data_IF_596444690264
#
_entry.id   IF_596444690264
#
_cell.length_a   1.000
_cell.length_b   1.000
_cell.length_c   1.000
_cell.angle_alpha   90.00
_cell.angle_beta   90.00
_cell.angle_gamma   90.00
#
_symmetry.space_group_name_H-M   'P 1'
#
loop_
_entity.id
_entity.type
_entity.pdbx_description
1 polymer ?
#
# COMPACT_ATOMS: atom_id res chain seq x y z
N UNK A 1 -10.88 -11.30 24.03
CA UNK A 1 -10.98 -11.36 22.20
C UNK A 1 -10.48 -10.25 22.06
N UNK A 2 -9.53 -9.74 20.78
CA UNK A 2 -9.84 -9.12 19.67
C UNK A 2 -10.85 -8.49 19.08
N UNK A 3 -10.77 -7.10 18.68
CA UNK A 3 -11.87 -6.06 18.29
C UNK A 3 -10.82 -5.62 17.24
N UNK A 4 -10.66 -5.94 16.30
CA UNK A 4 -10.12 -4.72 15.20
C UNK A 4 -10.67 -4.06 14.61
N UNK A 5 -10.35 -2.99 13.86
CA UNK A 5 -11.44 -2.12 13.04
C UNK A 5 -10.51 -1.72 11.82
N UNK A 6 -10.75 -1.97 10.42
CA UNK A 6 -9.76 -1.77 9.57
C UNK A 6 -10.57 -0.29 8.77
N UNK A 7 -10.21 0.75 8.78
CA UNK A 7 -11.05 1.72 8.05
C UNK A 7 -9.95 2.17 6.81
N UNK A 8 -11.13 2.54 5.48
CA UNK A 8 -10.70 2.73 4.57
C UNK A 8 -11.30 3.43 3.92
N UNK A 9 -10.98 5.06 3.45
CA UNK A 9 -11.39 6.26 2.62
C UNK A 9 -11.64 5.63 1.22
N UNK A 10 -13.24 6.12 1.14
CA UNK A 10 -13.69 5.73 -0.50
C UNK A 10 -12.86 7.07 -1.41
N UNK A 11 -12.28 6.22 -1.74
CA UNK A 11 -11.53 7.03 -3.42
C UNK A 11 -10.81 8.22 -3.03
N UNK A 12 -10.26 8.25 -2.28
CA UNK A 12 -9.60 9.28 -0.74
C UNK A 12 -8.93 10.82 -1.79
N UNK A 13 -8.18 10.39 -3.17
CA UNK A 13 -7.71 11.64 -3.53
C UNK A 13 -8.83 12.45 -4.52
N UNK A 14 -9.45 11.52 -5.16
CA UNK A 14 -10.71 12.00 -5.89
C UNK A 14 -11.97 12.40 -4.48
N UNK A 15 -12.25 11.55 -3.72
CA UNK A 15 -13.03 12.37 -2.36
C UNK A 15 -12.55 13.83 -2.23
N UNK A 16 -11.17 13.87 -1.87
CA UNK A 16 -10.87 15.38 -1.70
C UNK A 16 -10.95 16.33 -2.63
N UNK A 17 -10.82 16.44 -4.08
CA UNK A 17 -10.70 16.52 -5.44
C UNK A 17 -12.49 17.20 -5.03
N UNK A 18 -13.15 16.02 -5.26
CA UNK A 18 -14.92 16.58 -5.04
C UNK A 18 -15.31 17.38 -4.11
N UNK A 19 -14.77 17.23 -2.85
CA UNK A 19 -15.33 17.94 -1.55
C UNK A 19 -14.81 19.66 -1.99
N UNK A 20 -13.41 19.73 -2.70
CA UNK A 20 -12.80 21.38 -2.60
C UNK A 20 -13.41 21.94 -3.51
N UNK A 21 -13.68 20.94 -4.89
CA UNK A 21 -14.38 21.32 -6.26
C UNK A 21 -15.69 20.77 -6.29
N UNK A 22 -16.70 21.30 -5.96
CA UNK A 22 -18.10 20.26 -6.04
C UNK A 22 -18.57 20.58 -7.51
N UNK A 23 -17.89 21.19 -8.98
CA UNK A 23 -18.16 20.90 -9.84
C UNK A 23 -17.75 19.57 -10.35
N UNK A 24 -16.76 18.74 -9.81
CA UNK A 24 -16.27 18.04 -9.87
C UNK A 24 -17.50 16.47 -9.40
N UNK A 25 -18.21 16.53 -8.73
CA UNK A 25 -19.16 15.96 -8.09
C UNK A 25 -20.11 15.58 -9.72
N UNK A 26 -20.36 13.98 -9.57
CA UNK A 26 -21.56 13.55 -10.93
C UNK A 26 -20.42 13.37 -12.28
N UNK A 27 -19.22 13.60 -12.05
CA UNK A 27 -18.50 13.15 -13.05
C UNK A 27 -17.33 12.24 -12.93
N UNK A 28 -16.93 11.79 -14.15
CA UNK A 28 -15.89 10.67 -13.77
C UNK A 28 -14.55 11.47 -13.77
N UNK A 29 -13.79 11.04 -12.61
CA UNK A 29 -12.65 11.87 -12.13
C UNK A 29 -11.81 10.78 -12.22
N UNK A 30 -10.54 10.64 -11.89
CA UNK A 30 -9.10 9.93 -11.41
C UNK A 30 -8.04 11.22 -11.31
N UNK A 31 -7.32 10.97 -9.86
CA UNK A 31 -6.19 11.68 -10.18
C UNK A 31 -5.22 10.65 -10.00
N UNK A 32 -3.91 11.50 -10.69
CA UNK A 32 -2.96 10.54 -11.72
C UNK A 32 -1.99 11.31 -12.43
N UNK A 33 -1.21 10.55 -13.14
CA UNK A 33 -0.35 11.49 -14.37
C UNK A 33 -0.59 11.62 -15.81
N UNK A 34 -0.48 12.31 -16.23
CA UNK A 34 -0.36 12.63 -17.74
C UNK A 34 -0.75 11.65 -18.68
N UNK A 35 -1.48 11.45 -19.55
CA UNK A 35 -1.75 10.43 -20.52
C UNK A 35 -0.62 10.63 -21.72
N UNK A 36 0.14 11.61 -22.13
CA UNK A 36 1.07 12.07 -22.46
C UNK A 36 2.46 11.31 -22.15
N UNK A 37 2.95 11.50 -20.71
CA UNK A 37 4.18 11.54 -19.92
C UNK A 37 3.91 9.92 -19.54
N UNK A 38 3.57 8.63 -19.45
CA UNK A 38 3.57 7.29 -19.05
C UNK A 38 2.53 7.53 -17.72
N UNK A 39 1.81 8.37 -17.67
CA UNK A 39 1.31 8.41 -16.60
C UNK A 39 0.38 7.14 -15.87
N UNK A 40 0.49 7.41 -14.92
CA UNK A 40 -0.43 6.36 -14.33
C UNK A 40 -1.90 6.54 -12.77
N UNK A 41 -2.95 5.95 -12.60
CA UNK A 41 -3.76 6.07 -11.86
C UNK A 41 -3.53 5.91 -10.64
N UNK A 42 -3.71 7.26 -10.27
CA UNK A 42 -3.61 6.82 -8.68
C UNK A 42 -4.52 6.02 -8.05
N UNK A 43 -5.68 7.06 -7.70
CA UNK A 43 -7.34 6.74 -7.70
C UNK A 43 -8.28 7.25 -8.67
N UNK A 44 -9.47 6.64 -8.54
CA UNK A 44 -10.57 7.58 -9.35
C UNK A 44 -12.06 7.16 -8.52
N UNK A 45 -12.65 8.07 -8.34
CA UNK A 45 -14.40 7.94 -8.04
C UNK A 45 -14.89 7.15 -8.72
N UNK A 46 -16.53 7.04 -8.43
CA UNK A 46 -17.25 5.49 -8.06
C UNK A 46 -17.91 5.87 -10.01
N UNK A 47 -17.70 7.23 -10.55
CA UNK A 47 -18.51 7.41 -11.59
C UNK A 47 -17.47 6.71 -12.56
N UNK A 48 -15.86 6.66 -12.21
CA UNK A 48 -15.21 6.39 -13.60
C UNK A 48 -14.74 4.96 -13.16
N UNK A 49 -14.64 4.08 -12.14
CA UNK A 49 -15.07 3.15 -11.75
C UNK A 49 -16.28 2.29 -12.74
N UNK A 50 -17.24 2.85 -12.98
CA UNK A 50 -18.32 2.66 -13.40
C UNK A 50 -18.12 1.92 -15.20
N UNK A 51 -16.98 2.80 -15.40
CA UNK A 51 -16.38 2.21 -16.73
C UNK A 51 -15.06 1.43 -16.85
N UNK A 52 -14.91 0.82 -15.77
CA UNK A 52 -13.71 -0.02 -15.56
C UNK A 52 -12.73 0.55 -15.06
N UNK A 53 -12.56 2.11 -14.88
CA UNK A 53 -11.43 2.66 -14.18
C UNK A 53 -10.80 2.28 -13.01
N UNK A 54 -9.22 1.77 -12.89
CA UNK A 54 -8.98 1.63 -11.74
C UNK A 54 -7.77 2.15 -11.40
N UNK A 55 -7.09 2.05 -9.93
CA UNK A 55 -5.85 2.52 -9.65
C UNK A 55 -4.94 1.36 -10.51
N UNK A 56 -3.91 2.40 -10.41
CA UNK A 56 -2.03 1.71 -11.08
C UNK A 56 -2.70 1.40 -12.82
N UNK A 57 -3.78 1.55 -13.43
CA UNK A 57 -4.16 1.66 -14.90
C UNK A 57 -3.28 2.84 -15.55
N UNK A 58 -2.94 2.50 -16.65
CA UNK A 58 -2.01 3.87 -17.56
C UNK A 58 -2.78 4.47 -17.58
N UNK A 59 -2.89 5.76 -17.81
CA UNK A 59 -3.70 7.02 -17.97
C UNK A 59 -4.22 7.49 -19.54
N UNK A 60 -3.66 6.54 -20.27
CA UNK A 60 -4.04 6.25 -21.44
C UNK A 60 -5.02 4.86 -21.76
N UNK A 61 -4.96 3.79 -20.92
CA UNK A 61 -6.13 3.17 -20.98
C UNK A 61 -7.11 3.55 -20.35
N UNK A 62 -6.73 4.22 -19.38
CA UNK A 62 -8.08 4.78 -18.45
C UNK A 62 -9.09 5.93 -19.63
N UNK A 63 -8.05 6.51 -20.52
CA UNK A 63 -9.38 7.61 -21.18
C UNK A 63 -9.40 6.76 -22.50
N UNK A 64 -9.29 5.61 -22.93
CA UNK A 64 -10.34 4.41 -23.84
C UNK A 64 -11.22 3.85 -23.25
N UNK A 65 -11.29 3.82 -21.51
CA UNK A 65 -12.44 3.12 -21.11
C UNK A 65 -13.32 4.48 -20.90
N UNK A 66 -12.73 5.17 -20.51
CA UNK A 66 -13.65 6.68 -20.13
C UNK A 66 -13.14 7.58 -21.14
N UNK A 67 -14.14 7.88 -22.38
CA UNK A 67 -13.14 9.25 -23.13
C UNK A 67 -13.47 10.73 -22.18
N UNK A 68 -14.80 10.63 -21.25
CA UNK A 68 -14.55 12.22 -20.69
C UNK A 68 -14.12 11.98 -19.41
N UNK A 69 -13.33 11.21 -19.24
CA UNK A 69 -12.45 10.79 -17.47
C UNK A 69 -11.81 12.24 -17.35
N UNK A 70 -12.28 13.07 -16.87
CA UNK A 70 -10.99 14.12 -16.39
C UNK A 70 -10.08 13.62 -15.24
N UNK A 71 -8.83 13.96 -15.22
CA UNK A 71 -7.20 13.33 -15.07
C UNK A 71 -6.94 14.45 -14.12
N UNK A 72 -6.67 14.44 -12.79
CA UNK A 72 -6.23 15.45 -12.05
C UNK A 72 -4.84 15.15 -11.49
N UNK A 73 -3.96 16.00 -11.16
CA UNK A 73 -2.77 16.48 -11.00
C UNK A 73 -2.80 15.78 -9.32
N UNK A 74 -2.26 15.29 -8.82
CA UNK A 74 -1.80 14.88 -6.83
C UNK A 74 -1.31 15.93 -6.14
N UNK A 75 -2.70 16.28 -5.59
CA UNK A 75 -2.45 17.61 -4.51
C UNK A 75 -1.92 16.69 -3.09
N UNK A 76 -0.73 15.98 -2.99
CA UNK A 76 -0.12 14.99 -2.30
C UNK A 76 0.29 15.74 -0.98
N UNK A 77 0.53 17.52 -0.66
CA UNK A 77 0.33 18.18 0.78
C UNK A 77 -0.95 18.34 1.50
N UNK A 78 -1.97 18.28 0.52
CA UNK A 78 -3.38 18.32 1.32
C UNK A 78 -3.42 16.70 1.66
N UNK A 79 -3.56 16.31 1.20
CA UNK A 79 -3.68 14.58 0.96
C UNK A 79 -3.10 14.62 2.15
N UNK A 80 -2.13 14.67 2.82
CA UNK A 80 -1.34 14.53 3.91
C UNK A 80 -2.10 14.85 5.07
N UNK A 81 -2.80 16.18 4.73
CA UNK A 81 -3.16 17.13 5.88
C UNK A 81 -4.38 16.64 6.30
N UNK A 82 -5.06 15.83 5.45
CA UNK A 82 -6.84 15.26 5.36
C UNK A 82 -5.99 14.11 6.35
N UNK A 83 -5.19 13.21 5.88
CA UNK A 83 -4.90 12.08 6.49
C UNK A 83 -4.65 12.16 7.85
N UNK A 84 -3.69 13.41 8.23
CA UNK A 84 -3.41 13.35 9.85
C UNK A 84 -5.08 13.73 10.28
N UNK A 85 -5.80 14.55 9.83
CA UNK A 85 -7.07 15.05 10.87
C UNK A 85 -8.27 13.58 10.96
N UNK A 86 -7.62 12.55 9.91
CA UNK A 86 -8.79 11.83 9.89
C UNK A 86 -8.06 10.40 11.23
N UNK A 87 -6.77 10.78 10.97
CA UNK A 87 -5.64 9.88 11.85
C UNK A 87 -5.94 10.45 13.58
N UNK A 88 -6.16 11.61 13.67
CA UNK A 88 -6.77 12.88 14.96
C UNK A 88 -7.75 12.25 15.82
N UNK A 89 -8.92 11.44 14.58
CA UNK A 89 -10.22 10.61 14.81
C UNK A 89 -9.74 9.81 15.35
N UNK A 90 -9.14 8.65 14.69
CA UNK A 90 -9.18 7.68 15.18
C UNK A 90 -8.03 7.58 16.71
N UNK A 91 -7.30 8.62 17.34
CA UNK A 91 -6.36 8.45 18.43
C UNK A 91 -7.38 8.35 19.15
N UNK A 92 -8.82 9.79 19.06
CA UNK A 92 -9.80 9.36 20.28
C UNK A 92 -10.02 8.14 20.95
N UNK A 93 -10.01 7.01 19.99
CA UNK A 93 -11.00 5.87 20.55
C UNK A 93 -9.27 4.84 20.87
N UNK A 94 -8.44 4.71 20.46
CA UNK A 94 -7.22 3.99 20.40
C UNK A 94 -5.97 5.00 19.75
N UNK A 95 -4.92 4.34 20.96
CA UNK A 95 -3.10 4.34 20.15
C UNK A 95 -2.89 3.35 19.68
N UNK A 96 -3.56 2.21 19.59
CA UNK A 96 -2.84 1.17 18.90
C UNK A 96 -3.64 1.31 17.33
N UNK A 97 -2.85 2.13 16.57
CA UNK A 97 -3.05 2.44 15.20
C UNK A 97 -2.14 1.73 14.12
N UNK A 98 -2.32 1.34 12.86
CA UNK A 98 -1.28 0.50 12.50
C UNK A 98 -1.68 1.53 11.00
N UNK A 99 -0.90 2.63 10.64
CA UNK A 99 -1.42 2.84 8.96
C UNK A 99 -0.87 2.24 8.01
N UNK A 100 -1.59 1.88 6.98
CA UNK A 100 -1.06 0.84 5.55
C UNK A 100 -0.51 2.01 4.78
N UNK A 101 -1.57 3.08 4.45
CA UNK A 101 -1.11 4.07 3.45
C UNK A 101 -1.77 5.53 4.27
N UNK A 102 -2.25 6.36 2.88
CA UNK A 102 -2.42 7.85 3.55
C UNK A 102 -4.31 7.69 3.80
N UNK A 103 -4.88 6.76 3.54
CA UNK A 103 -6.46 6.90 3.66
C UNK A 103 -6.80 5.43 4.32
N UNK A 104 -6.11 4.64 4.42
CA UNK A 104 -6.09 2.95 5.62
C UNK A 104 -5.71 2.83 6.54
N UNK A 105 -6.43 2.19 7.76
CA UNK A 105 -5.79 2.02 8.86
C UNK A 105 -6.32 0.87 9.36
N UNK A 106 -5.47 0.29 10.49
CA UNK A 106 -5.88 -0.84 11.06
C UNK A 106 -6.06 0.26 12.67
N UNK A 107 -6.96 -0.34 13.32
CA UNK A 107 -7.28 0.10 14.91
C UNK A 107 -7.35 -1.26 15.98
N UNK A 108 -6.87 -1.60 16.88
CA UNK A 108 -7.12 -2.33 18.08
C UNK A 108 -7.84 -1.78 18.79
N UNK A 109 -9.45 -2.08 18.91
CA UNK A 109 -10.15 -1.48 20.16
C UNK A 109 -10.34 -2.09 21.40
N UNK A 110 -9.87 -3.34 21.15
CA UNK A 110 -10.40 -4.23 22.36
C UNK A 110 -10.06 -4.14 23.04
N UNK A 111 -9.60 -3.08 23.96
CA UNK A 111 -9.56 -2.33 25.59
C UNK A 111 -10.58 -0.99 25.48
N UNK A 112 -10.65 -0.60 24.76
CA UNK A 112 -11.56 0.16 24.40
C UNK A 112 -13.08 0.67 24.76
N UNK A 113 -13.26 1.57 25.48
CA UNK A 113 -14.39 1.68 26.55
C UNK A 113 -14.98 2.50 26.07
N UNK A 114 -15.27 2.98 25.35
CA UNK A 114 -16.29 3.80 24.35
C UNK A 114 -16.87 3.12 23.90
N UNK A 115 -18.57 3.60 24.01
CA UNK A 115 -19.97 3.09 23.25
C UNK A 115 -19.61 1.62 24.22
N UNK A 116 -19.45 1.13 25.39
CA UNK A 116 -19.47 0.29 26.47
C UNK A 116 -18.25 -1.17 25.80
N UNK A 117 -17.53 -0.47 25.20
CA UNK A 117 -16.43 -1.78 24.36
C UNK A 117 -17.26 -2.02 23.01
N UNK A 118 -18.11 -2.04 22.27
CA UNK A 118 -18.75 -2.02 21.12
C UNK A 118 -17.71 -1.60 19.89
N UNK A 119 -16.86 -2.44 19.22
CA UNK A 119 -16.10 -2.06 17.82
C UNK A 119 -17.07 -1.29 16.53
N UNK A 120 -18.18 -2.39 16.77
CA UNK A 120 -19.12 -1.93 15.60
C UNK A 120 -19.96 -0.33 16.11
N UNK A 121 -20.33 0.13 17.44
CA UNK A 121 -20.35 1.51 17.35
C UNK A 121 -19.19 2.41 17.36
N UNK A 122 -18.01 2.16 17.54
CA UNK A 122 -16.88 2.84 17.57
C UNK A 122 -16.70 3.09 16.09
N UNK A 123 -17.01 2.11 14.86
CA UNK A 123 -16.99 1.76 13.73
C UNK A 123 -17.29 3.11 13.15
N UNK A 124 -18.78 3.25 13.93
CA UNK A 124 -20.03 3.76 13.09
C UNK A 124 -19.80 5.04 13.44
N UNK A 125 -19.48 5.35 14.56
CA UNK A 125 -18.79 6.91 14.80
C UNK A 125 -17.67 7.65 14.18
N UNK A 126 -16.56 6.67 14.06
CA UNK A 126 -15.78 7.12 13.08
C UNK A 126 -16.10 7.65 11.47
N UNK A 127 -16.57 6.42 11.15
CA UNK A 127 -17.42 7.10 9.75
C UNK A 127 -18.16 8.48 9.54
N UNK A 128 -19.15 8.14 10.82
CA UNK A 128 -20.31 9.69 11.20
C UNK A 128 -19.43 11.04 11.03
N UNK A 129 -18.43 11.25 12.33
CA UNK A 129 -17.35 11.96 12.57
C UNK A 129 -16.41 12.43 11.33
N UNK A 130 -15.83 11.51 10.55
CA UNK A 130 -14.91 11.07 8.90
C UNK A 130 -15.97 12.36 7.89
N UNK A 131 -17.13 12.16 7.92
CA UNK A 131 -17.87 12.32 7.06
C UNK A 131 -18.72 13.79 7.28
N UNK A 132 -19.05 14.19 8.90
CA UNK A 132 -19.37 15.42 9.02
C UNK A 132 -18.30 16.56 9.39
N UNK A 133 -17.01 16.28 9.42
CA UNK A 133 -15.86 16.88 10.07
C UNK A 133 -14.64 16.91 8.30
N UNK A 134 -14.52 16.07 8.28
CA UNK A 134 -13.83 15.83 6.83
C UNK A 134 -14.30 15.56 5.38
N UNK A 135 -15.74 16.05 5.82
CA UNK A 135 -16.37 15.68 4.34
C UNK A 135 -16.41 14.80 3.49
N UNK A 136 -15.65 13.60 3.71
CA UNK A 136 -15.44 12.63 2.98
C UNK A 136 -16.26 11.62 3.41
N UNK A 137 -16.29 10.19 2.80
CA UNK A 137 -16.34 9.09 3.23
C UNK A 137 -15.43 8.19 3.59
N UNK A 138 -15.88 7.29 4.53
CA UNK A 138 -14.60 6.00 5.10
C UNK A 138 -15.95 4.87 4.96
N UNK A 139 -15.10 3.74 4.39
CA UNK A 139 -15.67 2.24 5.09
C UNK A 139 -15.09 1.96 6.09
N UNK A 140 -15.93 0.78 6.79
CA UNK A 140 -15.20 0.49 7.90
C UNK A 140 -15.40 -1.22 7.92
N UNK A 141 -14.80 -2.08 8.22
CA UNK A 141 -14.93 -3.26 8.56
C UNK A 141 -14.40 -4.12 9.71
N UNK A 142 -15.50 -4.70 10.61
CA UNK A 142 -14.98 -4.91 12.45
C UNK A 142 -15.19 -6.88 12.26
N UNK A 143 -13.78 -6.98 13.15
CA UNK A 143 -13.86 -8.73 12.53
C UNK A 143 -12.70 -8.95 14.01
N UNK A 144 -12.38 -9.97 14.18
CA UNK A 144 -11.33 -10.42 15.55
C UNK A 144 -10.33 -10.92 14.98
N UNK A 145 -9.54 -9.95 13.75
CA UNK A 145 -7.98 -10.14 13.11
C UNK A 145 -7.79 -9.33 11.95
N UNK A 146 -6.93 -8.93 11.74
CA UNK A 146 -6.42 -8.18 10.61
C UNK A 146 -6.71 -8.06 9.04
N UNK A 147 -6.75 -9.35 8.79
CA UNK A 147 -7.26 -10.29 7.52
C UNK A 147 -8.79 -9.87 7.11
N UNK A 148 -9.85 -10.49 8.47
CA UNK A 148 -10.82 -10.31 7.97
C UNK A 148 -11.62 -9.02 8.19
N UNK A 149 -11.03 -7.98 9.05
CA UNK A 149 -11.10 -6.37 9.10
C UNK A 149 -10.83 -5.87 8.00
N UNK A 150 -10.06 -6.10 7.13
CA UNK A 150 -9.23 -5.24 6.02
C UNK A 150 -10.47 -5.93 4.92
N UNK A 151 -11.02 -7.08 4.88
CA UNK A 151 -12.27 -8.19 3.89
C UNK A 151 -13.55 -7.52 3.87
N UNK A 152 -13.95 -7.02 5.39
CA UNK A 152 -15.23 -6.24 5.55
C UNK A 152 -15.20 -4.83 5.52
N UNK A 153 -13.85 -4.02 5.74
CA UNK A 153 -13.91 -2.78 4.85
C UNK A 153 -14.47 -2.53 3.75
N UNK A 154 -13.45 -3.50 2.86
CA UNK A 154 -13.94 -3.41 1.54
C UNK A 154 -15.24 -3.80 0.93
N UNK A 155 -16.47 -4.65 2.04
CA UNK A 155 -17.78 -5.37 1.67
C UNK A 155 -19.03 -5.06 1.50
N UNK A 156 -18.88 -3.67 1.53
CA UNK A 156 -20.04 -2.52 1.87
C UNK A 156 -19.70 -1.07 1.07
N UNK A 157 -18.59 -1.06 -0.03
CA UNK A 157 -18.32 0.12 -0.17
C UNK A 157 -19.36 0.85 -1.42
N UNK A 158 -19.38 2.06 -1.65
CA UNK A 158 -18.73 2.91 -0.36
C UNK A 158 -19.78 3.23 0.80
N UNK A 159 -18.77 4.14 1.84
CA UNK A 159 -19.67 4.80 3.07
C UNK A 159 -20.94 3.01 3.33
N UNK A 160 -19.57 2.25 3.46
CA UNK A 160 -20.20 0.98 4.15
C UNK A 160 -19.45 0.67 5.62
N UNK A 161 -20.48 -0.13 6.49
CA UNK A 161 -19.84 -1.17 7.64
C UNK A 161 -20.12 -2.45 6.98
N UNK A 162 -18.97 -2.98 7.84
CA UNK A 162 -19.40 -4.94 7.70
C UNK A 162 -18.59 -5.23 9.02
N UNK A 163 -19.64 -6.50 9.68
CA UNK A 163 -18.53 -6.62 10.94
C UNK A 163 -18.88 -8.32 10.41
N UNK A 164 -18.07 -8.96 11.11
CA UNK A 164 -17.90 -10.67 10.98
C UNK A 164 -17.41 -10.46 12.01
N UNK A 165 -18.57 -11.27 12.81
CA UNK A 165 -18.29 -11.75 14.23
C UNK A 165 -17.36 -13.47 14.41
N UNK A 166 -16.79 -13.20 15.66
CA UNK A 166 -16.63 -14.53 15.96
C UNK A 166 -17.20 -15.95 15.29
N UNK A 167 -18.12 -16.19 15.57
CA UNK A 167 -19.09 -17.29 15.69
C UNK A 167 -19.54 -17.29 13.76
N UNK A 168 -19.26 -16.45 13.15
CA UNK A 168 -19.33 -15.83 11.85
C UNK A 168 -17.98 -16.49 10.86
N UNK A 169 -17.12 -16.86 11.08
CA UNK A 169 -15.78 -16.23 10.72
C UNK A 169 -15.44 -17.74 9.76
N UNK A 170 -15.80 -19.00 10.68
CA UNK A 170 -15.88 -20.22 9.96
C UNK A 170 -17.21 -20.14 8.33
N UNK A 171 -18.19 -19.71 8.56
CA UNK A 171 -18.72 -19.82 7.89
C UNK A 171 -18.36 -18.56 6.61
N UNK A 172 -18.15 -17.11 6.75
CA UNK A 172 -17.86 -16.61 5.82
C UNK A 172 -16.83 -16.73 5.19
N UNK A 173 -15.79 -16.84 5.85
CA UNK A 173 -14.10 -17.82 5.12
C UNK A 173 -13.92 -18.63 4.44
N UNK A 174 -15.18 -19.85 4.25
CA UNK A 174 -15.48 -21.05 3.42
C UNK A 174 -15.64 -20.76 1.85
N UNK A 175 -16.82 -19.74 2.37
CA UNK A 175 -17.36 -19.24 1.05
C UNK A 175 -16.59 -18.64 0.31
N UNK A 176 -15.53 -17.88 1.47
CA UNK A 176 -14.48 -16.59 0.25
C UNK A 176 -13.56 -17.42 -0.97
N UNK A 177 -13.81 -16.21 -2.17
CA UNK A 177 -12.91 -16.60 -2.86
C UNK A 177 -11.69 -16.21 -2.35
N UNK A 178 -10.67 -16.97 -2.95
CA UNK A 178 -9.37 -16.95 -2.90
C UNK A 178 -8.39 -15.90 -3.53
N UNK A 179 -9.26 -15.34 -4.51
CA UNK A 179 -8.76 -14.08 -5.13
C UNK A 179 -9.20 -12.86 -3.93
N UNK A 180 -9.49 -12.83 -3.11
CA UNK A 180 -9.70 -11.97 -1.84
C UNK A 180 -8.66 -11.86 -0.33
N UNK A 181 -8.23 -13.20 -0.74
CA UNK A 181 -6.87 -13.39 0.40
C UNK A 181 -5.91 -12.56 0.38
N UNK A 182 -5.28 -11.71 1.11
CA UNK A 182 -4.28 -10.86 1.33
C UNK A 182 -3.18 -11.27 1.00
N UNK A 183 -2.59 -10.96 -0.32
CA UNK A 183 -1.43 -11.48 -0.39
C UNK A 183 -1.75 -12.18 -1.82
N UNK A 184 -2.93 -12.31 -2.55
CA UNK A 184 -3.46 -12.98 -3.73
C UNK A 184 -3.68 -11.98 -4.76
N UNK A 185 -2.63 -12.41 -5.09
CA UNK A 185 -2.62 -11.15 -6.56
C UNK A 185 -2.98 -12.31 -7.80
N UNK A 186 -3.31 -11.42 -9.05
CA UNK A 186 -3.96 -12.21 -10.38
C UNK A 186 -3.12 -13.40 -10.47
N UNK A 187 -1.77 -13.20 -10.51
CA UNK A 187 -1.12 -14.68 -10.90
C UNK A 187 -0.92 -15.85 -10.01
N UNK A 188 -1.24 -15.17 -9.04
CA UNK A 188 -1.71 -16.21 -8.03
C UNK A 188 -2.67 -16.84 -7.83
N UNK A 189 -3.83 -16.04 -8.07
CA UNK A 189 -4.96 -16.41 -8.16
C UNK A 189 -4.97 -17.38 -9.58
N UNK A 190 -5.25 -17.27 -10.39
CA UNK A 190 -4.78 -17.70 -11.59
C UNK A 190 -4.00 -19.28 -11.39
N UNK A 191 -2.60 -19.39 -10.64
CA UNK A 191 -1.92 -20.40 -10.43
C UNK A 191 -3.34 -21.50 -9.55
N UNK A 192 -3.63 -20.62 -8.72
CA UNK A 192 -5.07 -21.51 -7.61
C UNK A 192 -6.01 -22.33 -8.43
N UNK A 193 -6.43 -21.02 -9.40
CA UNK A 193 -7.62 -21.96 -10.25
C UNK A 193 -7.39 -22.67 -11.09
N UNK A 194 -6.16 -23.38 -11.76
CA UNK A 194 -5.37 -23.98 -12.28
C UNK A 194 -5.47 -25.49 -12.01
N UNK A 195 -5.06 -24.92 -9.98
CA UNK A 195 -5.54 -26.41 -9.35
C UNK A 195 -6.45 -26.61 -8.74
N UNK A 196 -7.29 -26.12 -9.36
CA UNK A 196 -8.90 -26.39 -9.11
C UNK A 196 -9.38 -25.78 -7.38
N UNK A 197 -8.49 -24.80 -7.02
CA UNK A 197 -8.55 -24.05 -5.67
C UNK A 197 -9.58 -22.26 -6.28
N UNK A 198 -10.55 -22.15 -5.96
CA UNK A 198 -10.86 -21.20 -6.55
C UNK A 198 -12.36 -20.34 -4.86
N UNK A 199 -11.94 -21.04 -3.78
CA UNK A 199 -12.82 -20.80 -2.37
C UNK A 199 -12.07 -21.19 -1.72
N UNK A 200 -11.80 -20.86 -0.13
CA UNK A 200 -10.97 -20.71 0.87
C UNK A 200 -11.54 -22.24 1.62
N UNK A 201 -12.87 -22.66 0.97
CA UNK A 201 -13.10 -24.06 1.15
C UNK A 201 -12.50 -25.25 0.45
N UNK A 202 -12.24 -25.00 -0.20
CA UNK A 202 -11.27 -25.69 -1.39
C UNK A 202 -9.85 -26.22 -1.11
N UNK A 203 -9.46 -24.38 -0.77
CA UNK A 203 -8.06 -24.48 -0.31
C UNK A 203 -7.91 -24.97 1.09
N UNK A 204 -8.74 -25.21 2.05
CA UNK A 204 -8.86 -26.22 2.94
C UNK A 204 -8.96 -27.75 3.22
N UNK A 205 -9.02 -28.06 1.96
CA UNK A 205 -8.53 -29.99 1.36
C UNK A 205 -7.19 -30.05 1.65
N UNK A 206 -6.29 -28.57 0.85
CA UNK A 206 -4.87 -29.33 1.18
C UNK A 206 -3.78 -28.90 2.46
N UNK A 207 -3.11 -29.98 2.28
CA UNK A 207 -2.21 -29.94 3.35
C UNK A 207 -1.44 -28.91 3.37
N UNK A 208 -0.85 -28.11 4.70
CA UNK A 208 0.10 -27.23 4.72
C UNK A 208 1.32 -27.51 3.97
N UNK A 209 1.68 -29.11 4.09
CA UNK A 209 3.30 -29.76 2.98
C UNK A 209 2.92 -29.22 1.64
N UNK A 210 1.59 -29.67 1.05
CA UNK A 210 0.99 -29.25 -0.06
C UNK A 210 1.39 -28.04 -0.93
N UNK A 211 1.11 -27.17 -0.46
CA UNK A 211 0.33 -25.82 -0.31
C UNK A 211 2.19 -24.83 0.20
N UNK A 212 2.74 -25.67 0.93
CA UNK A 212 4.45 -25.34 0.83
C UNK A 212 5.35 -25.53 -0.24
N UNK A 213 4.86 -26.86 -0.90
CA UNK A 213 5.36 -27.18 -2.23
C UNK A 213 5.18 -26.22 -3.59
N UNK A 214 3.44 -25.79 -3.39
CA UNK A 214 3.11 -25.06 -4.53
C UNK A 214 3.26 -23.44 -4.63
N UNK A 215 3.32 -23.04 -3.50
CA UNK A 215 3.60 -21.89 -2.96
C UNK A 215 4.40 -21.18 -2.15
N UNK A 216 5.51 -22.07 -2.04
CA UNK A 216 6.55 -21.67 -1.08
C UNK A 216 6.21 -21.17 0.49
N UNK A 217 7.06 -20.11 0.95
CA UNK A 217 6.66 -19.91 2.17
C UNK A 217 5.58 -19.37 2.40
N UNK A 218 4.79 -18.87 1.38
CA UNK A 218 3.78 -18.58 1.51
C UNK A 218 2.05 -19.22 1.63
N UNK A 219 2.86 -20.84 1.62
CA UNK A 219 1.58 -21.61 1.77
C UNK A 219 1.06 -22.22 3.44
N UNK A 220 1.84 -21.47 4.17
CA UNK A 220 1.23 -21.97 5.76
C UNK A 220 0.65 -20.68 5.72
N UNK A 221 0.88 -19.85 5.07
CA UNK A 221 0.19 -18.08 5.53
C UNK A 221 -1.50 -18.46 4.88
N UNK A 222 -1.66 -18.75 3.42
CA UNK A 222 -2.69 -19.36 2.51
C UNK A 222 -3.36 -20.65 3.74
N UNK A 223 -2.74 -21.51 4.21
CA UNK A 223 -3.45 -22.73 5.28
C UNK A 223 -4.03 -21.87 5.77
N UNK A 224 -3.15 -21.15 6.70
CA UNK A 224 -4.17 -20.26 7.99
C UNK A 224 -5.23 -19.24 7.72
N UNK A 225 -5.01 -18.37 6.42
CA UNK A 225 -6.05 -17.40 5.85
C UNK A 225 -7.15 -18.40 5.93
N UNK A 226 -7.10 -19.51 4.69
CA UNK A 226 -8.40 -20.37 4.63
C UNK A 226 -8.89 -21.09 5.91
N UNK A 227 -8.20 -20.75 7.10
CA UNK A 227 -9.41 -20.69 8.35
C UNK A 227 -9.67 -19.53 9.03
N UNK A 228 -9.55 -18.60 8.34
CA UNK A 228 -9.78 -17.02 9.45
C UNK A 228 -8.62 -16.69 10.33
N UNK A 229 -7.67 -17.73 10.11
CA UNK A 229 -6.35 -17.34 11.62
C UNK A 229 -5.50 -16.34 10.99
N UNK A 230 -5.30 -15.31 11.55
CA UNK A 230 -4.19 -14.16 11.64
C UNK A 230 -4.06 -13.37 12.76
N UNK A 231 -2.85 -14.26 13.45
CA UNK A 231 -2.62 -13.58 14.53
C UNK A 231 -1.72 -12.72 14.59
N UNK A 232 -1.52 -12.11 13.69
CA UNK A 232 -0.69 -10.47 13.52
C UNK A 232 -1.15 -9.35 14.29
N UNK A 233 -0.35 -9.20 15.51
CA UNK A 233 -1.11 -7.77 15.96
C UNK A 233 -0.89 -6.34 15.31
N UNK A 234 -1.80 -5.35 15.60
CA UNK A 234 -1.49 -4.40 14.91
C UNK A 234 -0.33 -3.53 15.72
N UNK A 235 0.67 -3.21 14.37
CA UNK A 235 2.22 -2.46 15.00
C UNK A 235 1.38 -1.07 14.89
N UNK A 236 1.89 -0.61 15.96
CA UNK A 236 1.84 0.92 16.08
C UNK A 236 2.88 1.80 15.22
N UNK A 237 4.21 1.02 15.27
CA UNK A 237 5.93 1.37 14.33
C UNK A 237 5.89 0.80 13.36
N UNK A 238 5.45 1.26 12.42
CA UNK A 238 6.08 1.24 10.77
C UNK A 238 7.00 1.78 10.42
N UNK A 239 8.41 0.63 10.76
CA UNK A 239 9.60 1.44 10.40
C UNK A 239 9.77 1.61 9.17
N UNK A 240 10.43 2.53 8.92
CA UNK A 240 11.07 3.33 7.32
C UNK A 240 12.64 2.69 7.44
N UNK A 241 12.32 1.28 5.95
CA UNK A 241 13.93 0.57 5.46
C UNK A 241 14.22 0.94 4.68
N UNK A 242 13.82 2.23 3.61
CA UNK A 242 14.44 2.74 2.76
C UNK A 242 14.17 4.35 2.69
N UNK A 243 14.92 5.11 2.12
CA UNK A 243 14.01 6.46 1.76
C UNK A 243 14.91 6.18 0.04
N UNK A 244 13.67 6.39 -0.96
CA UNK A 244 14.30 6.93 -2.28
C UNK A 244 13.25 7.03 -3.50
N UNK A 245 14.04 8.07 -4.39
CA UNK A 245 13.66 8.89 -5.44
C UNK A 245 13.56 7.83 -6.82
N UNK A 246 12.30 7.86 -7.34
CA UNK A 246 12.29 7.14 -8.41
C UNK A 246 11.59 7.94 -9.34
N UNK A 247 12.63 7.79 -10.75
CA UNK A 247 11.40 8.39 -12.03
C UNK A 247 11.48 7.64 -13.14
N UNK A 248 10.36 7.41 -13.52
CA UNK A 248 9.65 6.92 -14.92
C UNK A 248 9.94 8.18 -15.57
N UNK A 249 10.79 7.78 -17.40
CA UNK A 249 11.11 8.73 -18.30
C UNK A 249 10.05 8.69 -19.40
N UNK A 250 9.56 9.63 -19.89
CA UNK A 250 8.80 9.79 -21.01
C UNK A 250 9.27 8.56 -22.14
N UNK A 251 10.67 8.95 -22.39
CA UNK A 251 10.89 7.76 -23.76
C UNK A 251 11.90 7.04 -22.83
N UNK A 252 12.57 5.71 -23.23
CA UNK A 252 13.62 4.80 -22.60
C UNK A 252 14.66 5.90 -23.05
N UNK A 253 15.49 5.84 -21.92
CA UNK A 253 17.02 5.88 -22.21
C UNK A 253 17.62 5.20 -22.88
N UNK A 254 18.93 4.81 -23.88
CA UNK A 254 18.94 4.26 -25.17
C UNK A 254 20.00 3.49 -24.43
N UNK A 255 20.89 3.68 -23.12
CA UNK A 255 22.21 3.25 -23.21
C UNK A 255 22.87 3.62 -21.77
N UNK A 256 23.64 3.34 -21.55
CA UNK A 256 24.35 3.72 -19.87
C UNK A 256 24.40 5.15 -19.62
N UNK A 257 24.76 5.83 -20.63
CA UNK A 257 25.72 6.97 -20.71
C UNK A 257 24.42 7.90 -20.51
N UNK A 258 23.04 7.68 -21.16
CA UNK A 258 22.17 8.71 -21.07
C UNK A 258 21.40 8.36 -19.49
N UNK A 259 21.74 6.99 -19.07
CA UNK A 259 21.41 7.14 -17.61
C UNK A 259 22.10 7.36 -16.38
N UNK A 260 23.78 7.61 -16.44
CA UNK A 260 24.58 8.57 -15.84
C UNK A 260 23.97 9.76 -15.55
N UNK A 261 23.42 10.57 -17.23
CA UNK A 261 23.61 12.20 -17.08
C UNK A 261 22.16 12.39 -15.58
N UNK A 262 21.61 11.53 -15.67
CA UNK A 262 20.24 11.69 -14.73
C UNK A 262 20.63 11.37 -13.85
N UNK A 263 21.79 11.00 -12.97
CA UNK A 263 21.89 10.88 -11.27
C UNK A 263 21.51 11.97 -10.88
N UNK A 264 22.47 12.73 -11.23
CA UNK A 264 22.85 14.21 -10.10
C UNK A 264 21.59 14.75 -9.93
N UNK A 265 20.48 14.84 -10.76
CA UNK A 265 19.15 15.11 -10.32
C UNK A 265 18.50 14.54 -9.52
N UNK A 266 18.39 13.16 -9.67
CA UNK A 266 17.90 12.07 -8.42
C UNK A 266 18.38 12.65 -7.36
N UNK A 267 19.88 12.30 -7.18
CA UNK A 267 20.84 12.17 -6.01
C UNK A 267 20.35 13.97 -5.15
N UNK A 268 20.07 15.15 -5.97
CA UNK A 268 19.49 16.06 -5.43
C UNK A 268 18.57 15.90 -5.02
N UNK A 269 17.36 15.44 -5.68
CA UNK A 269 16.02 14.76 -4.89
C UNK A 269 16.26 14.03 -3.49
N UNK A 270 17.14 13.36 -3.94
CA UNK A 270 17.13 11.87 -2.31
C UNK A 270 17.85 12.54 -1.62
N UNK A 271 18.72 13.50 -1.41
CA UNK A 271 19.15 14.62 -0.56
C UNK A 271 18.24 15.40 0.16
N UNK A 272 17.61 16.14 -0.31
CA UNK A 272 16.26 16.88 -0.29
C UNK A 272 15.38 16.37 0.86
N UNK A 273 15.12 14.72 0.49
CA UNK A 273 14.25 13.87 0.98
C UNK A 273 14.93 13.63 2.18
N UNK A 274 15.86 13.21 2.42
CA UNK A 274 16.97 12.85 4.03
C UNK A 274 17.03 13.74 4.60
N UNK A 275 17.26 15.00 4.47
CA UNK A 275 16.84 15.77 4.87
C UNK A 275 15.83 16.25 5.95
N UNK A 276 15.07 15.84 5.37
CA UNK A 276 13.26 15.70 6.36
C UNK A 276 13.50 14.07 7.06
N UNK A 277 14.02 13.60 7.30
CA UNK A 277 14.35 11.84 7.60
C UNK A 277 14.60 12.26 9.17
N UNK A 278 13.34 11.51 10.03
CA UNK A 278 13.83 11.51 11.50
C UNK A 278 15.24 11.26 11.68
N UNK A 279 15.50 11.65 13.15
CA UNK A 279 16.95 11.50 13.75
C UNK A 279 17.21 10.09 14.59
N UNK A 280 15.99 9.42 14.20
CA UNK A 280 15.85 7.92 15.00
C UNK A 280 16.49 7.12 13.90
N UNK A 281 16.81 7.50 12.25
CA UNK A 281 17.06 7.01 10.98
C UNK A 281 18.72 7.68 10.83
N UNK A 282 19.22 6.42 10.50
CA UNK A 282 20.96 7.12 9.89
C UNK A 282 20.49 5.75 8.78
N UNK A 283 21.22 6.61 7.63
CA UNK A 283 21.24 6.40 6.13
C UNK A 283 22.74 5.70 6.19
N UNK A 284 22.59 4.31 5.12
CA UNK A 284 23.36 3.33 5.52
C UNK A 284 23.97 2.75 4.18
N UNK A 285 23.43 2.21 3.12
CA UNK A 285 23.67 1.32 1.92
C UNK A 285 23.07 2.46 0.86
N UNK A 286 23.91 2.71 0.00
CA UNK A 286 22.89 3.49 -1.08
C UNK A 286 22.50 2.35 -1.95
N UNK A 287 21.60 2.32 -2.76
CA UNK A 287 20.83 1.48 -3.61
C UNK A 287 20.23 2.44 -5.09
N UNK A 288 20.49 1.28 -6.01
CA UNK A 288 19.94 1.67 -7.26
C UNK A 288 19.18 0.65 -7.72
N UNK A 289 17.90 1.04 -8.36
CA UNK A 289 16.58 0.63 -8.99
C UNK A 289 17.05 0.72 -10.30
N UNK A 290 16.86 -0.27 -11.73
CA UNK A 290 16.34 0.00 -12.83
C UNK A 290 15.15 -0.97 -13.73
N UNK A 291 14.38 0.00 -14.41
CA UNK A 291 13.20 -1.04 -14.43
C UNK A 291 13.50 -0.96 -16.40
N UNK A 292 13.63 -1.96 -17.03
CA UNK A 292 13.81 -1.79 -18.30
C UNK A 292 12.75 -1.93 -19.27
N UNK A 293 12.69 -1.10 -20.54
CA UNK A 293 11.68 -1.12 -21.57
C UNK A 293 10.58 -2.40 -21.80
N UNK A 294 11.45 -3.64 -20.93
CA UNK A 294 10.32 -4.63 -21.32
C UNK A 294 9.60 -4.89 -19.80
N UNK A 295 10.08 -3.97 -18.81
CA UNK A 295 9.38 -4.10 -17.48
C UNK A 295 10.01 -5.29 -16.59
N UNK A 296 10.88 -5.48 -17.01
CA UNK A 296 12.08 -6.43 -16.44
C UNK A 296 12.74 -5.39 -15.08
N UNK A 297 13.20 -5.62 -14.21
CA UNK A 297 13.40 -4.56 -12.84
C UNK A 297 14.64 -5.21 -12.29
N UNK A 298 15.56 -4.90 -11.68
CA UNK A 298 17.14 -4.79 -11.16
C UNK A 298 17.15 -4.14 -10.14
N UNK A 299 17.46 -4.40 -8.95
CA UNK A 299 18.11 -3.63 -7.76
C UNK A 299 19.05 -3.69 -7.14
N UNK A 300 20.03 -3.04 -6.80
CA UNK A 300 21.45 -3.25 -6.16
C UNK A 300 21.89 -2.38 -5.18
N UNK A 301 22.19 -2.91 -4.03
CA UNK A 301 22.68 -1.88 -2.77
C UNK A 301 24.08 -3.00 -2.63
N UNK A 302 24.38 -1.61 -2.05
CA UNK A 302 26.02 -2.18 -1.69
C UNK A 302 26.11 -1.53 -0.28
N UNK A 303 26.85 -2.10 1.05
CA UNK A 303 27.20 -2.11 1.85
C UNK A 303 28.89 -1.86 1.96
N UNK A 304 28.97 -0.50 2.79
CA UNK A 304 30.32 0.31 2.99
C UNK A 304 30.66 1.30 1.88
N UNK A 305 29.74 1.20 0.50
CA UNK A 305 29.85 2.35 -0.28
C UNK A 305 29.40 3.69 0.50
N UNK A 306 30.40 4.56 -0.04
CA UNK A 306 29.89 5.98 0.37
C UNK A 306 28.52 6.27 -0.87
N UNK A 307 27.87 7.37 -0.24
CA UNK A 307 26.95 7.68 -0.92
C UNK A 307 26.92 9.10 -1.61
N UNK A 308 28.02 8.97 -2.44
CA UNK A 308 28.34 10.26 -3.34
C UNK A 308 27.94 9.53 -4.65
N UNK A 309 28.46 10.58 -5.80
CA UNK A 309 27.90 10.45 -7.16
C UNK A 309 28.64 9.50 -7.30
N UNK A 310 30.25 9.32 -7.22
CA UNK A 310 30.91 8.20 -7.88
C UNK A 310 30.62 6.69 -7.41
N UNK A 311 29.99 6.41 -6.45
CA UNK A 311 29.42 5.52 -5.91
C UNK A 311 28.08 4.81 -6.54
N UNK A 312 27.22 6.15 -6.71
CA UNK A 312 25.77 5.60 -7.31
C UNK A 312 26.36 5.26 -8.83
N UNK A 313 27.26 5.98 -9.46
CA UNK A 313 27.64 5.30 -10.72
C UNK A 313 28.02 4.06 -11.27
N UNK A 314 29.38 3.51 -9.93
CA UNK A 314 29.44 2.24 -10.27
C UNK A 314 28.00 1.45 -10.18
N UNK A 315 27.59 1.10 -8.90
CA UNK A 315 26.01 0.95 -8.94
C UNK A 315 25.46 1.08 -10.04
N UNK A 316 24.90 1.89 -10.85
CA UNK A 316 24.20 2.36 -11.79
C UNK A 316 24.86 1.18 -13.21
N UNK A 317 25.97 1.69 -13.20
CA UNK A 317 26.39 0.44 -14.28
C UNK A 317 26.71 -0.84 -14.06
N UNK A 318 26.59 -1.43 -12.89
CA UNK A 318 26.51 -2.62 -12.76
C UNK A 318 25.36 -3.04 -12.08
N UNK A 319 24.09 -2.50 -12.84
CA UNK A 319 23.15 -2.58 -12.38
C UNK A 319 22.33 -2.83 -14.05
N UNK A 320 23.43 -1.48 -14.91
CA UNK A 320 22.89 -1.63 -16.08
C UNK A 320 23.58 -3.17 -16.67
N UNK A 321 24.69 -3.40 -16.29
CA UNK A 321 25.00 -4.45 -17.13
C UNK A 321 24.18 -5.90 -16.64
N UNK A 322 23.54 -6.10 -15.95
CA UNK A 322 22.16 -6.92 -15.81
C UNK A 322 21.68 -7.11 -16.93
N UNK A 323 21.03 -6.42 -17.42
CA UNK A 323 20.12 -6.19 -18.69
C UNK A 323 20.58 -5.91 -19.84
N UNK A 324 21.37 -4.86 -19.90
CA UNK A 324 22.30 -4.26 -21.13
C UNK A 324 20.91 -3.81 -22.08
N UNK A 325 19.67 -3.12 -21.47
CA UNK A 325 18.42 -2.88 -22.52
C UNK A 325 18.30 -1.40 -22.32
N UNK A 326 17.77 -0.45 -23.13
CA UNK A 326 16.85 0.55 -23.03
C UNK A 326 16.00 0.86 -21.50
N UNK A 327 16.82 2.03 -20.85
CA UNK A 327 16.14 2.07 -18.91
C UNK A 327 14.63 2.75 -19.68
N UNK A 328 13.77 2.26 -18.86
CA UNK A 328 12.55 2.92 -18.48
C UNK A 328 12.11 3.33 -17.50
N UNK A 329 12.83 3.15 -15.78
CA UNK A 329 12.54 4.19 -14.71
C UNK A 329 14.15 3.73 -14.26
N UNK A 330 14.32 4.87 -13.56
CA UNK A 330 15.57 4.67 -12.31
C UNK A 330 15.31 5.19 -11.23
N UNK A 331 15.66 4.43 -10.18
CA UNK A 331 15.50 4.70 -8.81
C UNK A 331 16.88 4.73 -8.04
N UNK A 332 17.42 5.74 -7.44
CA UNK A 332 18.20 5.67 -6.36
C UNK A 332 17.82 5.83 -4.81
N UNK A 333 18.60 5.66 -3.98
CA UNK A 333 17.98 5.69 -2.30
C UNK A 333 18.85 5.04 -1.49
N UNK A 334 18.32 5.10 -0.01
CA UNK A 334 19.49 4.30 0.81
C UNK A 334 18.88 3.54 1.64
N UNK A 335 19.64 2.48 2.18
CA UNK A 335 18.39 1.66 3.67
C UNK A 335 18.98 2.57 4.28
N UNK A 336 18.23 1.99 5.77
CA UNK A 336 17.78 3.05 6.83
C UNK A 336 17.89 1.89 7.68
N UNK A 337 19.12 2.26 8.56
CA UNK A 337 18.94 1.35 10.22
C UNK A 337 18.37 2.95 11.01
N UNK A 338 17.37 1.79 12.05
CA UNK A 338 16.55 2.61 13.10
C UNK A 338 17.88 2.60 14.51
N UNK A 339 18.18 3.48 14.78
CA UNK A 339 19.03 3.71 16.21
C UNK A 339 17.91 3.51 16.91
N UNK A 340 16.63 3.33 17.43
CA UNK A 340 16.04 3.11 18.28
C UNK A 340 15.88 1.40 18.70
N UNK A 341 16.45 0.54 17.60
CA UNK A 341 16.71 -0.79 17.60
C UNK A 341 18.15 -1.29 17.82
N UNK A 342 19.10 -0.48 17.41
CA UNK A 342 20.93 -0.77 18.17
C UNK A 342 20.62 -0.87 19.54
N UNK A 343 19.78 0.54 20.18
CA UNK A 343 19.78 0.69 21.60
C UNK A 343 19.04 -0.34 22.11
N UNK A 344 18.01 -0.99 21.46
CA UNK A 344 17.29 -2.38 22.70
C UNK A 344 18.19 -3.23 22.65
N UNK A 345 18.92 -3.85 21.13
CA UNK A 345 19.97 -5.12 20.94
C UNK A 345 21.11 -4.63 22.23
N UNK A 346 21.75 -3.49 22.17
CA UNK A 346 22.88 -3.43 23.35
C UNK A 346 22.38 -3.77 24.73
N UNK A 347 20.84 -2.88 25.15
CA UNK A 347 20.20 -3.15 26.74
C UNK A 347 20.19 -4.69 26.66
N UNK A 348 20.26 -5.13 26.19
CA UNK A 348 20.07 -6.74 25.94
C UNK A 348 21.45 -7.52 26.43
N UNK A 349 21.99 -7.35 25.87
CA UNK A 349 23.37 -7.45 26.11
C UNK A 349 24.18 -7.51 27.20
N UNK A 350 23.62 -6.11 28.05
CA UNK A 350 24.15 -5.68 29.50
C UNK A 350 23.61 -5.57 30.52
N UNK A 351 22.56 -7.06 30.55
CA UNK A 351 22.20 -7.37 31.78
C UNK A 351 22.74 -8.99 32.34
#
# INVERSE_FOLDING_TARGET
MRKIIHVDCDCFYAAIEMRDDPRLANRPIAVGGSADRRGVIATCNYEARAYGVRSAMSSRHALKLCPDLLILRPRMDVYKEVSREIQGIFREYTDIIEPLSLDEAYLDVSDCTHFSGSATRIAQDIRRRVSTQVHITVSAGVAPNKFLAKIASDWRKPNGLFVITPDEVEGFVSELPVSKLHGVGKVTAQKMGRLGIETCAQLREWSKVELAREFGSFGERLWNLARGVDDRAVQVDSRRQTISVETTYDKDLPDLEACLERLPGLLEELERRMQRLDASYRPEKPLVKLKFHDFTQTTLEQAGAARDLDSYRKLLSSAWERGGKPVRLIGVGVRLIDLRRVSEQLELFTR
#
